data_IF_497729491606
#
_entry.id   IF_497729491606
#
_cell.length_a   1.000
_cell.length_b   1.000
_cell.length_c   1.000
_cell.angle_alpha   90.00
_cell.angle_beta   90.00
_cell.angle_gamma   90.00
#
_symmetry.space_group_name_H-M   'P 1'
#
loop_
_entity.id
_entity.type
_entity.pdbx_description
1 polymer ?
#
# COMPACT_ATOMS: atom_id res chain seq x y z
N UNK A 1 -15.45 -26.99 -11.10
CA UNK A 1 -14.52 -25.26 -11.00
C UNK A 1 -13.81 -25.27 -9.20
N UNK A 2 -14.37 -25.69 -8.87
CA UNK A 2 -13.53 -25.07 -7.25
C UNK A 2 -11.91 -25.86 -7.11
N UNK A 3 -12.18 -27.28 -7.70
CA UNK A 3 -10.93 -28.33 -7.43
C UNK A 3 -10.17 -27.79 -8.84
N UNK A 4 -10.48 -27.19 -9.81
CA UNK A 4 -9.51 -26.18 -11.30
C UNK A 4 -8.67 -25.07 -10.57
N UNK A 5 -9.32 -24.26 -9.61
CA UNK A 5 -9.28 -23.32 -8.76
C UNK A 5 -7.58 -23.75 -8.17
N UNK A 6 -8.02 -24.80 -7.45
CA UNK A 6 -6.63 -24.86 -5.85
C UNK A 6 -5.99 -25.52 -6.85
N UNK A 7 -6.10 -26.72 -8.08
CA UNK A 7 -4.89 -26.98 -8.61
C UNK A 7 -4.27 -25.83 -9.47
N UNK A 8 -4.76 -25.01 -9.98
CA UNK A 8 -3.95 -23.41 -10.80
C UNK A 8 -3.40 -22.89 -9.19
N UNK A 9 -4.18 -22.57 -8.00
CA UNK A 9 -3.10 -22.02 -7.03
C UNK A 9 -2.31 -22.91 -6.82
N UNK A 10 -1.87 -24.35 -6.91
CA UNK A 10 -1.11 -25.32 -6.59
C UNK A 10 0.07 -24.85 -7.61
N UNK A 11 -0.45 -25.31 -8.86
CA UNK A 11 0.38 -24.71 -9.84
C UNK A 11 1.23 -23.39 -9.78
N UNK A 12 0.78 -21.75 -9.39
CA UNK A 12 1.38 -20.82 -9.11
C UNK A 12 2.00 -20.83 -8.22
N UNK A 13 1.69 -21.72 -6.98
CA UNK A 13 3.03 -22.15 -5.61
C UNK A 13 4.03 -22.67 -6.21
N UNK A 14 3.37 -23.82 -6.70
CA UNK A 14 5.07 -24.49 -7.52
C UNK A 14 5.50 -24.54 -8.71
N UNK A 15 5.73 -23.12 -9.19
CA UNK A 15 6.45 -22.53 -9.86
C UNK A 15 7.74 -22.69 -9.55
N UNK A 16 8.75 -22.94 -10.15
CA UNK A 16 10.07 -23.18 -9.66
C UNK A 16 10.71 -21.70 -9.11
N UNK A 17 11.24 -21.93 -7.78
CA UNK A 17 11.34 -20.89 -6.51
C UNK A 17 12.88 -20.76 -7.14
N UNK A 18 13.77 -21.08 -7.97
CA UNK A 18 15.16 -21.07 -8.10
C UNK A 18 15.46 -19.62 -8.77
N UNK A 19 15.62 -18.41 -8.61
CA UNK A 19 16.08 -17.08 -8.51
C UNK A 19 16.10 -16.26 -6.99
N UNK A 20 17.20 -16.62 -6.47
CA UNK A 20 17.84 -15.74 -5.44
C UNK A 20 18.81 -14.76 -6.35
N UNK A 21 18.25 -13.50 -5.93
CA UNK A 21 18.87 -12.37 -5.94
C UNK A 21 20.58 -12.08 -6.41
N UNK A 22 21.20 -11.80 -7.65
CA UNK A 22 22.60 -11.74 -8.24
C UNK A 22 22.28 -10.49 -9.20
N UNK A 23 22.06 -9.59 -9.47
CA UNK A 23 22.01 -8.64 -10.50
C UNK A 23 22.30 -7.30 -9.74
N UNK A 24 22.84 -6.35 -10.65
CA UNK A 24 23.32 -4.88 -10.57
C UNK A 24 21.92 -3.49 -10.66
N UNK A 25 20.58 -4.18 -11.40
CA UNK A 25 19.82 -3.80 -11.98
C UNK A 25 19.12 -2.94 -10.67
N UNK A 26 18.59 -1.87 -11.19
CA UNK A 26 17.18 -1.68 -10.15
C UNK A 26 16.56 -2.29 -9.39
N UNK A 27 16.13 -2.53 -8.06
CA UNK A 27 15.29 -2.90 -7.08
C UNK A 27 13.64 -2.91 -7.54
N UNK A 28 13.23 -1.76 -8.12
CA UNK A 28 11.99 -1.54 -8.66
C UNK A 28 11.28 -1.73 -9.74
N UNK A 29 10.29 -3.14 -10.44
CA UNK A 29 9.33 -3.67 -11.27
C UNK A 29 9.29 -1.79 -12.28
N UNK A 30 8.92 -2.12 -13.77
CA UNK A 30 8.08 -0.80 -13.87
C UNK A 30 6.90 -0.69 -13.88
N UNK A 31 6.08 -2.17 -13.70
CA UNK A 31 4.24 -2.04 -13.50
C UNK A 31 4.48 -3.08 -12.56
N UNK A 32 3.51 -3.11 -11.47
CA UNK A 32 3.20 -4.02 -10.36
C UNK A 32 1.70 -3.83 -9.94
N UNK A 33 1.71 -4.70 -9.34
CA UNK A 33 0.27 -4.76 -8.40
C UNK A 33 0.42 -5.43 -7.25
N UNK A 34 -0.23 -4.94 -6.29
CA UNK A 34 -0.27 -5.62 -4.44
C UNK A 34 -0.97 -5.80 -3.69
N UNK A 35 -1.13 -6.09 -2.52
CA UNK A 35 -1.93 -5.92 -1.51
C UNK A 35 -1.03 -5.03 -0.15
N UNK A 36 -1.81 -4.03 0.45
CA UNK A 36 -1.08 -3.77 1.83
C UNK A 36 -2.26 -3.51 2.84
N UNK A 37 -1.67 -4.74 3.60
CA UNK A 37 -2.83 -4.82 5.44
C UNK A 37 -1.72 -4.67 6.60
N UNK A 38 -2.59 -3.92 7.94
CA UNK A 38 -4.11 -3.64 7.72
C UNK A 38 -4.26 -2.19 7.64
N UNK A 39 -3.69 -1.33 7.90
CA UNK A 39 -3.85 0.27 7.92
C UNK A 39 -2.90 0.85 6.81
N UNK A 40 -3.72 1.13 5.71
CA UNK A 40 -5.07 0.77 5.29
C UNK A 40 -5.29 -0.96 4.88
N UNK A 41 -6.44 -1.10 4.21
CA UNK A 41 -6.63 -2.66 3.81
C UNK A 41 -7.01 -1.79 2.08
N UNK A 42 -5.48 -2.17 1.18
CA UNK A 42 -5.43 -1.56 -0.34
C UNK A 42 -4.78 -2.42 -1.10
N UNK A 43 -5.77 -2.52 -2.12
CA UNK A 43 -4.61 -3.17 -3.66
C UNK A 43 -4.07 -2.09 -3.77
N UNK A 44 -2.71 -2.35 -4.26
CA UNK A 44 -1.56 -1.18 -4.67
C UNK A 44 -1.73 -1.65 -6.23
N UNK A 45 -1.16 -0.11 -6.76
CA UNK A 45 -0.86 -0.20 -8.48
C UNK A 45 0.64 0.76 -8.34
N UNK A 46 1.32 -0.07 -8.90
CA UNK A 46 2.60 0.20 -9.07
C UNK A 46 3.37 0.72 -10.81
N UNK A 47 3.27 1.96 -10.55
CA UNK A 47 3.76 2.47 -12.25
C UNK A 47 5.34 3.14 -11.91
N UNK A 48 6.42 2.71 -13.07
CA UNK A 48 7.65 3.58 -12.20
C UNK A 48 8.11 3.74 -11.10
N UNK A 49 7.83 4.77 -10.68
CA UNK A 49 8.11 5.53 -9.54
C UNK A 49 6.62 6.02 -8.72
N UNK A 50 5.90 5.48 -9.33
CA UNK A 50 4.57 6.10 -8.60
C UNK A 50 3.99 4.69 -7.76
N UNK A 51 3.53 4.83 -6.86
CA UNK A 51 2.47 4.33 -6.10
C UNK A 51 0.90 4.51 -5.43
N UNK A 52 0.16 3.88 -6.78
CA UNK A 52 -1.47 4.07 -6.51
C UNK A 52 -2.06 3.11 -5.03
N UNK A 53 -2.79 3.48 -3.93
CA UNK A 53 -2.93 2.78 -3.31
C UNK A 53 -4.55 2.85 -3.25
N UNK A 54 -5.94 2.25 -3.13
CA UNK A 54 -6.86 1.98 -3.04
C UNK A 54 -7.47 1.34 -2.34
N UNK A 55 -8.03 1.29 -1.26
CA UNK A 55 -9.18 0.63 -0.36
C UNK A 55 -9.57 1.56 1.09
N UNK A 56 -9.72 0.46 2.30
CA UNK A 56 -10.44 0.56 2.95
C UNK A 56 -9.55 1.10 4.58
N UNK A 57 -9.52 2.16 5.34
CA UNK A 57 -8.92 2.67 5.85
C UNK A 57 -10.13 2.59 7.37
N UNK A 58 -9.21 2.17 8.21
CA UNK A 58 -10.27 2.05 9.81
C UNK A 58 -8.98 3.06 10.37
N UNK A 59 -9.43 4.33 10.97
CA UNK A 59 -8.31 4.91 11.35
C UNK A 59 -7.39 4.66 12.91
N UNK A 60 -6.13 5.47 13.04
CA UNK A 60 -5.77 4.67 13.97
C UNK A 60 -6.24 4.88 15.83
N UNK A 61 -7.54 5.11 15.33
CA UNK A 61 -8.71 5.62 16.81
C UNK A 61 -9.77 4.55 16.90
N UNK A 62 -9.85 3.49 15.88
CA UNK A 62 -10.60 2.26 15.78
C UNK A 62 -10.39 1.15 15.00
N UNK A 63 -8.89 0.93 15.07
CA UNK A 63 -7.96 -0.29 14.81
C UNK A 63 -9.29 -1.47 14.55
N UNK A 64 -9.55 -1.80 13.67
CA UNK A 64 -10.24 -3.22 12.96
C UNK A 64 -11.80 -3.35 13.58
N UNK A 65 -12.01 -2.26 13.85
CA UNK A 65 -13.62 -2.25 14.11
C UNK A 65 -14.68 -1.50 13.13
N UNK A 66 -14.23 -0.70 12.55
CA UNK A 66 -14.89 0.06 11.29
C UNK A 66 -14.34 0.74 9.75
N UNK A 67 -14.35 -0.21 9.28
CA UNK A 67 -14.02 -0.58 7.99
C UNK A 67 -14.90 0.64 6.87
N UNK A 68 -15.22 1.51 7.95
CA UNK A 68 -16.30 2.60 7.01
C UNK A 68 -15.98 3.81 6.02
N UNK A 69 -14.10 3.39 5.73
CA UNK A 69 -13.74 4.63 5.40
C UNK A 69 -12.69 4.78 4.31
N UNK A 70 -13.32 4.85 2.66
CA UNK A 70 -13.21 4.51 1.95
C UNK A 70 -11.20 5.45 1.45
N UNK A 71 -10.65 5.14 0.89
CA UNK A 71 -8.78 5.63 1.37
C UNK A 71 -7.98 5.35 -0.09
N UNK A 72 -7.66 6.48 -0.36
CA UNK A 72 -6.63 6.51 -1.92
C UNK A 72 -5.51 7.12 -1.28
N UNK A 73 -4.61 6.77 -2.20
CA UNK A 73 -3.68 7.19 -1.97
C UNK A 73 -2.39 7.59 -3.04
N UNK A 74 -1.46 8.61 -3.32
CA UNK A 74 -0.94 8.19 -4.73
C UNK A 74 0.00 9.29 -3.92
N UNK A 75 1.26 8.35 -4.22
CA UNK A 75 2.66 8.27 -3.61
C UNK A 75 3.83 8.42 -5.25
N UNK A 76 4.84 9.16 -5.20
CA UNK A 76 6.16 9.31 -5.52
C UNK A 76 7.30 8.72 -4.75
N UNK A 77 7.75 7.71 -5.19
CA UNK A 77 9.16 7.09 -4.44
C UNK A 77 10.34 7.63 -5.56
N UNK A 78 11.13 8.72 -4.75
CA UNK A 78 12.68 9.58 -5.25
C UNK A 78 13.40 8.48 -5.15
N UNK A 79 13.48 7.82 -3.95
CA UNK A 79 14.97 7.74 -3.17
C UNK A 79 14.79 5.63 -3.42
N UNK A 80 15.66 4.98 -3.40
CA UNK A 80 15.44 3.90 -2.96
C UNK A 80 17.50 3.45 -2.91
N UNK A 81 17.53 2.99 -1.64
CA UNK A 81 18.67 2.30 -0.74
C UNK A 81 18.78 0.51 -0.99
N UNK A 82 19.21 0.19 -1.86
CA UNK A 82 19.87 -1.43 -1.75
C UNK A 82 20.81 -1.62 -1.13
N UNK A 83 20.55 -2.09 0.01
CA UNK A 83 21.31 -2.86 0.88
C UNK A 83 22.53 -3.68 0.38
N UNK A 84 24.08 -3.35 0.51
CA UNK A 84 24.90 -3.81 -0.19
C UNK A 84 25.54 -5.27 1.24
N UNK A 85 24.46 -6.49 0.99
CA UNK A 85 24.34 -7.30 1.89
C UNK A 85 23.11 -8.41 1.77
N UNK A 86 23.42 -9.08 2.15
CA UNK A 86 21.96 -10.39 2.08
C UNK A 86 21.81 -10.87 1.15
N UNK A 87 22.97 -10.71 -0.32
CA UNK A 87 22.18 -10.91 -1.68
C UNK A 87 21.45 -9.81 -2.54
N UNK A 88 21.53 -8.32 -1.97
CA UNK A 88 21.08 -7.54 -2.13
C UNK A 88 19.47 -7.91 -2.28
N UNK A 89 18.90 -8.40 -1.61
CA UNK A 89 17.46 -8.76 -1.66
C UNK A 89 16.52 -7.51 -0.87
N UNK A 90 17.47 -7.19 -0.01
CA UNK A 90 17.10 -5.41 0.85
C UNK A 90 17.01 -4.46 0.31
N UNK A 91 15.67 -3.75 -0.21
CA UNK A 91 15.56 -2.45 -0.49
C UNK A 91 15.10 -1.30 0.21
N UNK A 92 15.30 -0.40 0.86
CA UNK A 92 14.68 1.03 1.86
C UNK A 92 14.40 2.06 0.65
N UNK A 93 13.47 2.42 0.48
CA UNK A 93 12.46 3.20 -0.12
C UNK A 93 12.21 4.43 0.57
N UNK A 94 12.14 5.74 0.14
CA UNK A 94 11.37 6.95 0.44
C UNK A 94 10.52 7.89 -0.42
N UNK A 95 9.81 7.99 -0.68
CA UNK A 95 8.85 9.22 -1.24
C UNK A 95 8.02 10.01 -0.81
N UNK A 96 7.34 10.75 -1.24
CA UNK A 96 6.18 12.02 -1.20
C UNK A 96 4.75 11.78 -1.75
N UNK A 97 4.04 11.82 -0.89
CA UNK A 97 2.28 12.02 -1.63
C UNK A 97 1.57 12.50 -1.08
N UNK A 98 0.10 12.14 -1.64
CA UNK A 98 -0.95 12.79 -0.37
C UNK A 98 -1.82 11.47 -1.13
N UNK A 99 -2.99 11.43 0.55
CA UNK A 99 -3.85 10.86 0.91
C UNK A 99 -5.39 11.71 1.02
N UNK A 100 -6.34 11.18 0.65
CA UNK A 100 -7.99 11.21 1.00
C UNK A 100 -8.61 10.03 1.19
N UNK A 101 -9.14 10.59 2.43
CA UNK A 101 -10.23 9.53 2.71
C UNK A 101 -12.07 9.86 2.78
N UNK A 102 -12.86 8.89 2.51
CA UNK A 102 -14.26 9.28 2.55
C UNK A 102 -15.13 8.14 3.45
N UNK A 103 -15.53 8.80 4.12
CA UNK A 103 -16.47 7.87 5.32
C UNK A 103 -18.11 7.60 4.66
N UNK A 104 -17.87 6.53 4.35
CA UNK A 104 -19.25 6.20 3.82
C UNK A 104 -20.67 6.44 4.01
N UNK A 105 -21.01 6.83 5.42
CA UNK A 105 -22.14 7.20 5.86
C UNK A 105 -22.41 8.77 5.50
N UNK A 106 -21.61 9.25 4.40
CA UNK A 106 -22.25 10.27 4.23
C UNK A 106 -22.85 9.71 2.97
N UNK A 107 -22.93 8.94 2.18
CA UNK A 107 -23.29 8.65 0.77
C UNK A 107 -24.70 7.54 1.26
N UNK A 108 -24.75 7.43 2.60
CA UNK A 108 -26.17 7.12 3.11
C UNK A 108 -27.43 8.13 3.12
N UNK A 109 -28.13 8.16 2.80
CA UNK A 109 -29.03 9.59 2.99
C UNK A 109 -29.98 9.84 4.29
N UNK A 110 -29.15 9.13 5.49
CA UNK A 110 -29.54 9.30 6.90
C UNK A 110 -28.72 10.23 7.12
N UNK A 111 -28.96 12.03 7.46
CA UNK A 111 -28.30 13.39 7.59
C UNK A 111 -27.89 13.26 9.30
N UNK A 112 -28.20 11.86 9.84
CA UNK A 112 -27.13 11.78 11.06
C UNK A 112 -25.84 11.80 11.14
N UNK A 113 -25.06 11.83 10.13
CA UNK A 113 -23.62 11.85 10.39
C UNK A 113 -23.07 11.50 8.89
N UNK A 114 -22.72 12.80 8.66
CA UNK A 114 -21.69 13.24 7.50
C UNK A 114 -20.47 13.39 8.03
N UNK A 115 -19.57 11.74 7.70
CA UNK A 115 -18.36 11.42 8.39
C UNK A 115 -17.46 12.51 6.90
N UNK A 116 -16.42 12.38 7.82
CA UNK A 116 -15.29 13.25 7.51
C UNK A 116 -14.59 13.05 6.42
N UNK A 117 -14.92 13.89 5.38
CA UNK A 117 -13.77 13.54 4.42
C UNK A 117 -12.04 14.36 4.82
N UNK A 118 -10.92 13.66 4.26
CA UNK A 118 -10.43 14.14 4.60
C UNK A 118 -8.90 14.04 3.32
N UNK A 119 -7.85 15.35 3.57
CA UNK A 119 -6.92 15.06 2.35
C UNK A 119 -5.70 15.67 3.08
N UNK A 120 -4.78 15.13 2.51
CA UNK A 120 -3.63 15.01 3.54
C UNK A 120 -2.37 14.62 2.47
N UNK A 121 -1.07 15.72 3.37
CA UNK A 121 0.31 14.79 2.44
C UNK A 121 0.70 13.58 3.54
N UNK A 122 1.49 12.69 3.24
CA UNK A 122 2.57 11.71 3.64
C UNK A 122 3.26 11.67 3.28
N UNK A 123 4.39 10.84 3.92
CA UNK A 123 5.71 10.47 3.44
C UNK A 123 6.04 9.17 3.55
N UNK A 124 5.69 7.85 2.53
CA UNK A 124 6.19 6.64 2.25
C UNK A 124 7.27 6.60 2.84
N UNK A 125 7.74 5.50 3.40
CA UNK A 125 8.58 4.75 3.64
C UNK A 125 8.38 3.47 3.85
N UNK A 126 9.30 2.59 2.73
CA UNK A 126 8.89 1.47 2.73
C UNK A 126 10.34 0.55 2.43
N UNK A 127 10.27 -0.50 3.62
CA UNK A 127 11.28 -2.12 3.39
C UNK A 127 10.86 -2.85 2.41
N UNK A 128 11.70 -2.92 1.76
CA UNK A 128 11.03 -4.26 0.35
C UNK A 128 12.03 -5.48 0.84
N UNK A 129 11.52 -6.66 0.76
CA UNK A 129 12.42 -7.46 0.58
C UNK A 129 12.05 -8.61 -0.54
N UNK A 130 12.99 -8.58 -1.61
CA UNK A 130 13.10 -9.29 -2.69
C UNK A 130 12.60 -11.15 -2.34
N UNK A 131 11.47 -11.56 -2.66
CA UNK A 131 11.43 -13.18 -2.43
C UNK A 131 11.76 -13.64 -4.11
N UNK A 132 11.39 -13.00 -4.92
CA UNK A 132 11.12 -13.57 -6.15
C UNK A 132 11.49 -12.37 -7.04
N UNK A 133 13.46 -11.93 -6.98
CA UNK A 133 13.41 -10.68 -7.90
C UNK A 133 12.80 -10.38 -9.09
N UNK A 134 12.18 -9.29 -9.08
CA UNK A 134 11.74 -8.41 -9.82
C UNK A 134 10.13 -9.31 -10.33
N UNK A 135 9.56 -10.36 -9.87
CA UNK A 135 8.47 -10.75 -9.80
C UNK A 135 7.88 -10.56 -8.64
N UNK A 136 8.48 -10.78 -7.58
CA UNK A 136 7.52 -10.51 -6.36
C UNK A 136 8.38 -10.47 -5.09
N UNK A 137 7.51 -9.04 -4.17
CA UNK A 137 8.19 -8.68 -2.67
C UNK A 137 7.08 -8.69 -2.08
N UNK A 138 7.75 -9.10 -0.51
CA UNK A 138 6.85 -9.16 0.60
C UNK A 138 7.81 -7.41 0.45
N UNK A 139 6.88 -6.07 1.64
CA UNK A 139 7.14 -5.27 1.76
C UNK A 139 6.42 -4.36 3.09
N UNK A 140 7.56 -3.85 4.10
CA UNK A 140 6.70 -3.33 5.27
C UNK A 140 6.47 -1.41 4.60
N UNK A 141 5.81 -1.44 5.11
CA UNK A 141 5.91 0.15 4.60
C UNK A 141 4.94 0.90 5.66
N UNK A 142 5.53 2.24 5.57
CA UNK A 142 5.09 3.37 7.06
C UNK A 142 4.79 4.44 6.10
N UNK A 143 4.01 5.39 6.48
CA UNK A 143 3.36 6.38 5.85
C UNK A 143 2.79 7.57 6.69
N UNK A 144 3.91 8.09 7.25
CA UNK A 144 2.99 9.22 8.74
C UNK A 144 2.75 10.43 7.69
N UNK A 145 1.46 10.77 7.94
CA UNK A 145 0.80 11.65 6.95
C UNK A 145 -0.05 13.14 8.22
N UNK A 146 -0.43 14.20 7.46
CA UNK A 146 -0.73 15.49 7.96
C UNK A 146 -2.34 15.85 6.41
N UNK A 147 -3.13 15.71 7.82
CA UNK A 147 -4.57 16.02 6.92
C UNK A 147 -5.07 17.06 7.68
N UNK A 148 -5.94 17.53 6.59
CA UNK A 148 -7.43 18.02 6.83
C UNK A 148 -8.57 17.40 6.62
N UNK A 149 -9.00 17.26 7.65
CA UNK A 149 -10.36 16.67 8.21
C UNK A 149 -11.70 17.46 8.07
N UNK A 150 -12.57 17.88 7.17
CA UNK A 150 -13.53 18.35 6.68
C UNK A 150 -14.72 18.00 7.21
N UNK A 151 -15.36 18.60 7.63
CA UNK A 151 -16.36 18.32 7.57
C UNK A 151 -18.09 19.20 7.99
N UNK A 152 -19.39 18.70 7.68
CA UNK A 152 -20.13 19.90 7.60
C UNK A 152 -19.82 21.29 8.75
N UNK A 153 -19.42 21.16 9.71
CA UNK A 153 -19.12 22.30 10.65
C UNK A 153 -18.02 23.02 10.98
N UNK A 154 -16.85 22.89 10.00
CA UNK A 154 -15.60 23.18 9.96
C UNK A 154 -14.40 22.08 9.40
N UNK A 155 -13.23 22.96 9.50
CA UNK A 155 -11.92 21.88 9.33
C UNK A 155 -11.07 21.85 10.29
N UNK A 156 -10.49 20.72 10.09
CA UNK A 156 -9.65 20.72 10.92
C UNK A 156 -8.08 19.46 11.24
N UNK A 157 -6.94 20.09 11.56
CA UNK A 157 -5.89 19.01 11.31
C UNK A 157 -6.02 17.92 12.17
N UNK A 158 -4.99 16.76 11.21
CA UNK A 158 -4.99 15.46 12.25
C UNK A 158 -3.47 15.20 11.84
N UNK A 159 -2.80 14.37 12.68
CA UNK A 159 -1.96 13.27 12.23
C UNK A 159 -2.39 12.09 12.29
N UNK A 160 -2.15 11.69 10.90
CA UNK A 160 -2.39 10.21 10.60
C UNK A 160 -1.23 9.05 10.44
N UNK A 161 -1.47 8.32 10.69
CA UNK A 161 -0.20 6.88 10.37
C UNK A 161 -0.89 5.72 9.54
N UNK A 162 -0.35 5.81 7.83
CA UNK A 162 -0.55 4.35 7.46
C UNK A 162 0.21 3.36 7.31
N UNK A 163 0.54 2.26 7.77
CA UNK A 163 1.22 1.43 8.06
C UNK A 163 1.06 -0.28 7.88
N UNK A 164 2.01 -0.93 7.22
CA UNK A 164 1.23 -2.19 7.13
C UNK A 164 2.21 -2.81 6.40
N UNK A 165 2.04 -4.77 6.25
CA UNK A 165 2.84 -5.35 5.37
C UNK A 165 1.52 -5.22 4.49
N UNK A 166 2.98 -5.41 2.95
CA UNK A 166 2.25 -5.77 1.87
C UNK A 166 3.04 -6.75 0.99
N UNK A 167 2.34 -7.51 0.22
CA UNK A 167 2.61 -8.17 -0.74
C UNK A 167 2.55 -7.64 -2.22
N UNK A 168 3.59 -7.39 -2.96
CA UNK A 168 3.52 -7.08 -4.47
C UNK A 168 4.32 -8.07 -5.62
N UNK A 169 3.58 -8.44 -6.65
CA UNK A 169 3.69 -8.62 -7.93
C UNK A 169 4.06 -7.71 -9.04
N UNK A 170 5.79 -8.14 -9.63
CA UNK A 170 5.82 -7.21 -10.76
C UNK A 170 5.46 -7.58 -12.18
N UNK A 171 5.00 -6.68 -13.17
CA UNK A 171 4.84 -7.60 -14.40
C UNK A 171 5.86 -7.24 -15.43
N UNK A 172 7.03 -8.32 -15.22
CA UNK A 172 8.54 -7.70 -16.42
C UNK A 172 7.91 -7.48 -17.61
#
# INVERSE_FOLDING_TARGET
MRTKIIIMLIIILLAPISGFANSKKSARGKFGTGIILPFPIAFQINIESFDLDIGLYSGVNNLFLDWKTLFIALDYIFYIYTFPGAANILDFSVGAGGYGTIWFSRFSGSQSGSGPVSIGARLPLALNLAVFRKKFDIFLRIAPGLGMNIWSNGIGFRWEVFAGLGLRFWFT
#
